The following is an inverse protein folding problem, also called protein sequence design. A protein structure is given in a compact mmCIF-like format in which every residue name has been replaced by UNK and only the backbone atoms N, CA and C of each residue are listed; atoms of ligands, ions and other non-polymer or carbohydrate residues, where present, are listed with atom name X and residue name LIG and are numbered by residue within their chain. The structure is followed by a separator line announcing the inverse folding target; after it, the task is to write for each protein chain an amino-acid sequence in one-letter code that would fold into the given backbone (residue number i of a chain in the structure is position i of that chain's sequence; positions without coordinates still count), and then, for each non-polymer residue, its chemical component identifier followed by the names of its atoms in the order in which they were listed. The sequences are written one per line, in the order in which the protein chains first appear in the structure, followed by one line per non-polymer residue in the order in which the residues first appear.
data_IF_433903254677
#
_entry.id   IF_433903254677
#
_cell.length_a   1.000
_cell.length_b   1.000
_cell.length_c   1.000
_cell.angle_alpha   90.00
_cell.angle_beta   90.00
_cell.angle_gamma   90.00
#
_symmetry.space_group_name_H-M   'P 1'
#
loop_
_entity.id
_entity.type
_entity.pdbx_description
1 polymer ?
#
# COMPACT_ATOMS: atom_id res chain seq x y z
N UNK A 1 -38.99 33.77 12.22
CA UNK A 1 -37.59 34.85 11.87
C UNK A 1 -37.93 33.77 10.47
N UNK A 2 -38.04 34.73 9.34
CA UNK A 2 -37.71 34.21 7.79
C UNK A 2 -35.83 34.83 7.69
N UNK A 3 -35.50 33.88 7.48
CA UNK A 3 -34.02 34.09 6.49
C UNK A 3 -34.52 34.34 5.29
N UNK A 4 -34.03 35.17 5.26
CA UNK A 4 -33.88 35.92 3.49
C UNK A 4 -32.37 35.88 3.10
N UNK A 5 -31.83 34.55 1.86
CA UNK A 5 -30.96 34.23 1.71
C UNK A 5 -30.44 35.08 -0.03
N UNK A 6 -30.12 36.22 0.25
CA UNK A 6 -29.74 37.09 -0.78
C UNK A 6 -28.98 35.80 -2.15
N UNK A 7 -28.92 36.25 -3.31
CA UNK A 7 -28.18 35.22 -4.11
C UNK A 7 -26.87 35.43 -4.20
N UNK A 8 -26.78 36.93 -4.05
CA UNK A 8 -25.29 36.97 -3.97
C UNK A 8 -24.38 36.58 -2.96
N UNK A 9 -25.07 35.90 -1.53
CA UNK A 9 -24.64 35.66 -0.41
C UNK A 9 -24.49 34.31 -0.64
N UNK A 10 -25.25 33.82 -1.60
CA UNK A 10 -25.21 32.19 -1.83
C UNK A 10 -24.00 31.76 -2.20
N UNK A 11 -23.90 32.34 -3.41
CA UNK A 11 -22.90 32.46 -4.65
C UNK A 11 -21.38 32.45 -4.11
N UNK A 12 -21.77 33.66 -2.95
CA UNK A 12 -19.89 33.93 -2.44
C UNK A 12 -19.91 32.72 -1.10
N UNK A 13 -20.71 32.39 -0.58
CA UNK A 13 -20.90 31.20 0.34
C UNK A 13 -20.47 29.28 -0.34
N UNK A 14 -20.98 29.19 -1.26
CA UNK A 14 -20.41 28.40 -2.03
C UNK A 14 -19.02 28.42 -2.63
N UNK A 15 -18.40 30.14 -3.33
CA UNK A 15 -17.47 29.75 -3.49
C UNK A 15 -16.18 29.52 -2.53
N UNK A 16 -16.27 30.13 -0.99
CA UNK A 16 -15.41 30.03 -0.46
C UNK A 16 -15.62 28.36 0.02
N UNK A 17 -16.46 27.51 0.11
CA UNK A 17 -16.58 26.26 0.26
C UNK A 17 -16.03 25.47 -0.55
N UNK A 18 -16.00 25.76 -2.26
CA UNK A 18 -15.68 24.77 -2.90
C UNK A 18 -14.07 25.32 -2.86
N UNK A 19 -13.39 26.19 -2.35
CA UNK A 19 -11.67 26.24 -1.93
C UNK A 19 -11.71 25.63 -0.87
N UNK A 20 -12.06 25.57 -0.03
CA UNK A 20 -11.87 24.03 1.26
C UNK A 20 -11.84 22.64 0.82
N UNK A 21 -13.12 22.60 -0.27
CA UNK A 21 -13.04 21.30 -0.55
C UNK A 21 -11.96 21.08 -1.33
N UNK A 22 -11.50 21.61 -1.97
CA UNK A 22 -10.39 21.34 -2.99
C UNK A 22 -8.52 21.71 -2.79
N UNK A 23 -9.08 21.94 -1.04
CA UNK A 23 -7.60 22.28 -0.77
C UNK A 23 -7.10 20.85 0.15
N UNK A 24 -8.47 20.29 0.22
CA UNK A 24 -8.43 19.01 1.48
C UNK A 24 -8.43 18.08 -0.26
N UNK A 25 -8.69 18.02 -1.11
CA UNK A 25 -8.19 17.00 -2.06
C UNK A 25 -6.97 16.78 -3.05
N UNK A 26 -6.09 16.54 -2.02
CA UNK A 26 -5.03 15.59 -2.02
C UNK A 26 -3.83 14.92 -1.25
N UNK A 27 -4.65 14.51 -0.09
CA UNK A 27 -3.81 13.42 0.86
C UNK A 27 -3.34 12.75 -0.29
N UNK A 28 -2.25 12.76 -1.41
CA UNK A 28 -1.76 11.30 -1.65
C UNK A 28 -1.32 10.95 -0.70
N UNK A 29 -1.66 9.59 -0.75
CA UNK A 29 -1.68 8.25 0.04
C UNK A 29 -0.10 8.23 0.61
N UNK A 30 0.25 8.09 2.14
CA UNK A 30 1.71 8.25 2.05
C UNK A 30 1.83 6.83 1.34
N UNK A 31 2.97 7.40 0.36
CA UNK A 31 4.40 6.10 -0.20
C UNK A 31 4.41 5.42 1.16
N UNK A 32 3.84 4.41 1.76
CA UNK A 32 4.15 3.49 2.60
C UNK A 32 5.52 3.39 2.63
N UNK A 33 6.00 3.88 3.41
CA UNK A 33 7.50 4.07 3.75
C UNK A 33 8.00 2.45 4.00
N UNK A 34 8.45 2.14 2.35
CA UNK A 34 8.74 0.72 2.36
C UNK A 34 9.78 -0.06 3.96
N UNK A 35 8.85 -0.23 4.94
CA UNK A 35 9.87 -0.47 5.80
C UNK A 35 10.93 -1.67 5.27
N UNK A 36 12.20 -1.59 6.05
CA UNK A 36 12.84 -2.77 6.11
C UNK A 36 12.65 -4.39 5.85
N UNK A 37 11.73 -4.08 5.86
CA UNK A 37 10.31 -5.85 5.58
C UNK A 37 9.29 -5.06 4.86
N UNK A 38 8.73 -5.74 3.85
CA UNK A 38 8.00 -5.76 2.81
C UNK A 38 6.75 -7.21 3.10
N UNK A 39 5.34 -6.70 3.22
CA UNK A 39 4.97 -8.39 3.19
C UNK A 39 3.88 -8.43 2.27
N UNK A 40 4.10 -9.44 1.73
CA UNK A 40 3.27 -9.86 0.02
C UNK A 40 2.02 -11.04 0.16
N UNK A 41 1.05 -11.23 0.44
CA UNK A 41 0.13 -12.03 0.98
C UNK A 41 -0.60 -12.30 -0.51
N UNK A 42 -0.72 -13.63 -1.20
CA UNK A 42 -1.20 -14.07 -2.23
C UNK A 42 -1.71 -15.57 -1.96
N UNK A 43 -2.27 -15.81 -2.65
CA UNK A 43 -3.81 -16.91 -2.67
C UNK A 43 -3.53 -17.21 -1.43
N UNK A 44 -2.29 -18.67 -1.08
CA UNK A 44 -2.10 -19.86 0.00
C UNK A 44 -0.42 -19.28 0.65
N UNK A 45 -0.03 -18.11 0.10
CA UNK A 45 1.24 -17.79 -0.15
C UNK A 45 1.39 -16.34 0.81
N UNK A 46 2.37 -16.51 1.67
CA UNK A 46 3.07 -15.61 2.75
C UNK A 46 4.33 -15.21 2.15
N UNK A 47 4.69 -13.72 1.39
CA UNK A 47 6.38 -13.29 1.21
C UNK A 47 6.24 -12.52 2.33
N UNK A 48 7.36 -12.38 2.96
CA UNK A 48 8.04 -11.25 3.48
C UNK A 48 9.60 -10.93 2.66
N UNK A 49 10.01 -9.84 2.35
CA UNK A 49 11.16 -9.42 1.72
C UNK A 49 11.39 -8.45 2.49
N UNK A 50 13.32 -8.42 2.59
CA UNK A 50 13.62 -7.44 3.56
C UNK A 50 13.88 -6.07 1.87
N UNK A 51 13.34 -5.84 1.76
CA UNK A 51 13.70 -4.33 1.17
C UNK A 51 14.83 -3.77 0.79
N UNK A 52 15.94 -4.10 1.58
CA UNK A 52 17.31 -3.79 1.73
C UNK A 52 18.44 -4.16 0.77
N UNK A 53 18.33 -5.84 0.61
CA UNK A 53 19.15 -6.86 0.24
C UNK A 53 18.21 -7.88 -0.49
N UNK A 54 17.32 -7.64 -1.01
CA UNK A 54 16.27 -8.65 -1.59
C UNK A 54 16.19 -9.70 -0.87
N UNK A 55 16.72 -10.57 0.56
CA UNK A 55 16.65 -11.60 0.78
C UNK A 55 14.74 -11.62 1.51
N UNK A 56 14.21 -13.37 1.62
CA UNK A 56 13.03 -13.33 1.84
C UNK A 56 13.24 -14.61 2.75
N UNK A 57 12.00 -14.49 3.17
CA UNK A 57 10.98 -15.78 3.66
C UNK A 57 9.81 -15.89 2.82
N UNK A 58 9.57 -17.14 3.06
CA UNK A 58 8.20 -17.70 2.55
C UNK A 58 7.51 -18.63 3.28
N UNK A 59 6.39 -18.81 3.43
CA UNK A 59 5.69 -20.09 4.11
C UNK A 59 4.36 -19.96 3.06
N UNK A 60 4.12 -21.20 2.60
CA UNK A 60 2.91 -22.14 2.19
C UNK A 60 2.25 -22.99 2.87
N UNK A 61 0.76 -22.61 2.51
CA UNK A 61 -0.18 -23.33 3.42
C UNK A 61 0.10 -25.50 2.82
N UNK A 62 0.93 -25.51 1.49
CA UNK A 62 0.34 -26.67 1.46
C UNK A 62 1.77 -28.38 2.15
N UNK A 63 2.18 -27.48 3.37
CA UNK A 63 3.11 -28.25 3.66
C UNK A 63 2.23 -28.18 5.30
N UNK A 64 1.59 -29.56 5.80
CA UNK A 64 1.59 -30.19 6.94
C UNK A 64 0.32 -28.89 7.94
N UNK A 65 -1.06 -28.92 8.02
CA UNK A 65 -1.95 -28.95 8.79
C UNK A 65 -1.68 -28.17 10.08
N UNK A 66 -0.57 -28.78 10.45
CA UNK A 66 -0.11 -28.19 12.31
C UNK A 66 1.04 -27.69 11.93
N UNK A 67 1.83 -27.69 11.00
CA UNK A 67 3.12 -26.79 10.56
C UNK A 67 3.58 -25.90 9.51
N UNK A 68 2.81 -24.43 9.86
CA UNK A 68 3.73 -23.58 8.28
C UNK A 68 4.68 -23.73 8.93
N UNK A 69 5.49 -24.30 7.72
CA UNK A 69 6.64 -24.15 7.33
C UNK A 69 7.45 -22.86 6.25
N UNK A 70 8.48 -21.96 6.95
CA UNK A 70 8.82 -20.73 6.43
C UNK A 70 9.99 -21.55 6.02
N UNK A 71 10.37 -20.57 4.29
CA UNK A 71 11.47 -21.02 3.56
C UNK A 71 12.35 -19.87 3.71
N UNK A 72 13.48 -20.15 4.27
CA UNK A 72 14.45 -18.52 3.98
C UNK A 72 15.28 -19.05 2.82
N UNK A 73 15.43 -17.35 1.88
CA UNK A 73 16.27 -17.65 0.92
C UNK A 73 16.75 -16.06 0.84
N UNK A 74 17.89 -16.21 -0.21
CA UNK A 74 18.91 -15.15 -0.84
C UNK A 74 18.50 -14.70 -2.27
N UNK A 75 17.74 -13.60 -2.54
CA UNK A 75 17.72 -13.33 -3.95
C UNK A 75 18.36 -13.39 -4.55
N UNK A 76 19.64 -12.77 -4.44
CA UNK A 76 20.92 -12.59 -5.27
C UNK A 76 21.67 -14.37 -5.34
N UNK A 77 21.40 -15.31 -4.59
CA UNK A 77 21.66 -16.67 -4.86
C UNK A 77 20.80 -17.37 -5.53
N UNK A 78 19.69 -17.20 -5.36
CA UNK A 78 18.68 -17.80 -6.04
C UNK A 78 17.95 -17.51 -7.29
N UNK A 79 18.28 -16.10 -7.42
CA UNK A 79 18.09 -15.53 -8.98
C UNK A 79 19.72 -15.67 -9.56
N UNK A 80 19.63 -16.58 -10.34
CA UNK A 80 20.86 -16.73 -11.10
C UNK A 80 20.13 -16.58 -12.19
N UNK A 81 20.49 -15.74 -12.91
CA UNK A 81 19.74 -14.62 -13.92
C UNK A 81 19.54 -16.28 -14.68
N UNK A 82 18.62 -16.60 -15.62
CA UNK A 82 18.98 -17.68 -16.60
C UNK A 82 19.96 -17.03 -17.82
N UNK A 83 21.07 -17.67 -17.86
CA UNK A 83 22.13 -17.45 -18.57
C UNK A 83 21.18 -18.04 -19.86
N UNK A 84 20.05 -17.70 -20.76
CA UNK A 84 19.66 -18.39 -22.17
C UNK A 84 21.12 -18.68 -22.55
N UNK A 85 20.77 -19.93 -22.79
CA UNK A 85 21.54 -21.21 -23.78
C UNK A 85 20.60 -21.72 -24.74
#
# INVERSE_FOLDING_TARGET
MKIVIDAKSLIIGALIASVAFLSMGNKSQPTYETGKFQTQIRDNMVIITNTQNGDFIIATDRFDVNKNRWIAGEFNKNFRGEKSR
#
